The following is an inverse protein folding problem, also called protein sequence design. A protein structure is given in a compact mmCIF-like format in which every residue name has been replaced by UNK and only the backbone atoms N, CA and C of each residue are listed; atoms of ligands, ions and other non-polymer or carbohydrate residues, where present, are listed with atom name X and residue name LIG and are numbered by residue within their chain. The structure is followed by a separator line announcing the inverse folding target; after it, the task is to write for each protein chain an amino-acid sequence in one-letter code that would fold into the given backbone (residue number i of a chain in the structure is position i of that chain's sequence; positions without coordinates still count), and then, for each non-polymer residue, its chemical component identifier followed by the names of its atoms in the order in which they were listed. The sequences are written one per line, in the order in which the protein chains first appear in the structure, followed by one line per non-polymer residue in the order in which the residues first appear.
data_IF_435450992657
#
_entry.id   IF_435450992657
#
_cell.length_a   1.000
_cell.length_b   1.000
_cell.length_c   1.000
_cell.angle_alpha   90.00
_cell.angle_beta   90.00
_cell.angle_gamma   90.00
#
_symmetry.space_group_name_H-M   'P 1'
#
loop_
_entity.id
_entity.type
_entity.pdbx_description
1 polymer ?
#
# COMPACT_ATOMS: atom_id res chain seq x y z
N UNK A 1 -0.53 17.72 22.32
CA UNK A 1 -1.20 17.45 21.40
C UNK A 1 -2.72 16.91 21.67
N UNK A 2 -3.32 17.26 21.18
CA UNK A 2 -5.04 16.57 21.07
C UNK A 2 -4.92 15.64 19.79
N UNK A 3 -5.98 13.96 19.87
CA UNK A 3 -5.97 13.65 18.79
C UNK A 3 -7.28 13.56 18.62
N UNK A 4 -7.78 13.84 17.09
CA UNK A 4 -8.74 13.92 16.79
C UNK A 4 -9.60 12.87 15.73
N UNK A 5 -10.70 11.78 15.79
CA UNK A 5 -11.04 10.88 14.74
C UNK A 5 -11.90 11.62 14.00
N UNK A 6 -11.75 11.19 12.46
CA UNK A 6 -12.64 11.09 11.37
C UNK A 6 -13.73 10.29 11.83
N UNK A 7 -14.63 11.09 11.90
CA UNK A 7 -16.20 10.36 11.29
C UNK A 7 -16.42 10.18 9.49
N UNK A 8 -16.67 8.99 9.40
CA UNK A 8 -16.35 8.85 7.82
C UNK A 8 -17.55 9.23 7.32
N UNK A 9 -18.73 9.41 8.57
CA UNK A 9 -20.60 9.85 7.60
C UNK A 9 -20.71 10.86 8.34
N UNK A 10 -19.93 12.15 8.44
CA UNK A 10 -19.98 13.58 9.09
C UNK A 10 -20.38 13.97 7.79
N UNK A 11 -20.81 15.34 7.84
CA UNK A 11 -21.04 16.10 6.53
C UNK A 11 -19.83 17.00 6.61
N UNK A 12 -18.61 16.65 7.77
CA UNK A 12 -17.48 17.41 6.88
C UNK A 12 -15.71 16.49 6.41
N UNK A 13 -17.14 14.91 6.04
CA UNK A 13 -15.96 14.03 5.57
C UNK A 13 -15.24 14.14 4.62
N UNK A 14 -15.76 14.60 3.41
CA UNK A 14 -15.14 14.85 1.98
C UNK A 14 -14.22 15.96 2.39
N UNK A 15 -14.17 16.98 3.09
CA UNK A 15 -13.16 18.37 3.04
C UNK A 15 -12.15 17.81 4.23
N UNK A 16 -12.33 17.32 5.35
CA UNK A 16 -11.55 16.47 6.06
C UNK A 16 -10.42 15.26 5.42
N UNK A 17 -11.13 14.88 4.56
CA UNK A 17 -10.58 13.46 3.61
C UNK A 17 -9.43 14.17 2.68
N UNK A 18 -10.49 15.30 2.20
CA UNK A 18 -9.88 16.21 1.45
C UNK A 18 -8.63 16.85 1.30
N UNK A 19 -8.67 17.26 2.43
CA UNK A 19 -7.33 18.03 3.24
C UNK A 19 -6.19 16.96 3.34
N UNK A 20 -6.28 15.81 4.37
CA UNK A 20 -5.33 14.93 4.16
C UNK A 20 -4.50 14.25 2.88
N UNK A 21 -5.73 14.34 1.89
CA UNK A 21 -5.03 13.59 0.69
C UNK A 21 -4.37 14.87 0.03
N UNK A 22 -4.47 16.27 0.46
CA UNK A 22 -3.52 17.50 -0.01
C UNK A 22 -2.39 16.65 0.38
N UNK A 23 -2.04 16.81 1.58
CA UNK A 23 -0.97 16.80 2.83
C UNK A 23 -0.12 15.63 2.92
N UNK A 24 -0.76 14.48 2.22
CA UNK A 24 -0.20 12.49 1.80
C UNK A 24 0.31 13.25 -0.06
N UNK A 25 -0.78 13.72 -0.74
CA UNK A 25 0.03 13.92 -2.04
C UNK A 25 1.35 15.01 -2.08
N UNK A 26 1.17 15.98 -1.40
CA UNK A 26 3.20 16.80 -1.17
C UNK A 26 3.75 16.02 -0.79
N UNK A 27 3.53 15.75 0.29
CA UNK A 27 4.74 14.67 0.96
C UNK A 27 4.99 13.57 0.23
N UNK A 28 4.56 12.49 -0.70
CA UNK A 28 5.15 11.83 -1.86
C UNK A 28 5.77 12.45 -2.43
N UNK A 29 5.09 13.63 -3.33
CA UNK A 29 5.65 14.31 -4.19
C UNK A 29 6.78 15.19 -4.04
N UNK A 30 7.06 15.66 -3.11
CA UNK A 30 8.44 16.00 -2.32
C UNK A 30 9.74 14.80 -2.76
N UNK A 31 9.07 13.53 -2.16
CA UNK A 31 9.95 12.55 -2.23
C UNK A 31 10.37 12.07 -3.50
N UNK A 32 9.49 11.79 -4.22
CA UNK A 32 9.49 11.17 -6.02
C UNK A 32 9.89 12.22 -6.81
N UNK A 33 9.89 13.38 -6.16
CA UNK A 33 9.55 14.27 -7.56
C UNK A 33 8.74 14.09 -8.77
N UNK A 34 7.74 13.10 -8.70
CA UNK A 34 6.69 12.77 -9.75
C UNK A 34 5.09 13.58 -9.08
N UNK A 35 5.44 14.34 -10.46
CA UNK A 35 3.55 14.78 -10.13
C UNK A 35 2.37 14.19 -10.30
N UNK A 36 2.67 13.15 -10.35
CA UNK A 36 1.52 11.86 -11.05
C UNK A 36 1.61 10.70 -9.20
N UNK A 37 2.32 11.11 -8.98
CA UNK A 37 2.60 10.27 -7.34
C UNK A 37 1.52 11.06 -6.64
N UNK A 38 0.94 10.27 -5.85
CA UNK A 38 -0.01 11.12 -5.23
C UNK A 38 -1.26 10.43 -4.31
N UNK A 39 -2.26 10.32 -3.85
CA UNK A 39 -3.33 9.93 -3.17
C UNK A 39 -4.31 10.17 -3.54
N UNK A 40 -5.38 9.85 -3.93
CA UNK A 40 -6.95 10.28 -3.86
C UNK A 40 -7.69 10.27 -2.94
N UNK A 41 -8.69 11.46 -2.93
CA UNK A 41 -9.72 11.89 -1.83
C UNK A 41 -10.12 10.49 -2.19
N UNK A 42 -11.10 9.94 -3.19
CA UNK A 42 -12.18 9.20 -4.16
C UNK A 42 -11.58 7.81 -2.85
N UNK A 43 -10.45 7.57 -3.38
CA UNK A 43 -9.53 6.10 -2.69
C UNK A 43 -9.16 6.19 -1.41
N UNK A 44 -8.83 7.27 -0.66
CA UNK A 44 -9.25 7.67 0.89
C UNK A 44 -10.64 7.78 1.69
N UNK A 45 -11.68 8.19 0.56
CA UNK A 45 -13.03 7.81 1.65
C UNK A 45 -13.34 6.17 1.30
N UNK A 46 -13.41 5.83 -0.04
CA UNK A 46 -13.71 4.50 0.36
C UNK A 46 -12.38 3.06 1.18
N UNK A 47 -11.45 3.54 1.48
CA UNK A 47 -10.52 2.93 2.77
C UNK A 47 -11.37 3.16 3.93
N UNK A 48 -11.82 4.17 4.22
CA UNK A 48 -12.31 4.90 5.40
C UNK A 48 -13.49 4.24 5.66
N UNK A 49 -14.75 3.67 4.76
CA UNK A 49 -15.79 3.34 4.84
C UNK A 49 -15.17 1.98 5.41
N UNK A 50 -14.28 1.21 5.49
CA UNK A 50 -13.93 -0.17 5.68
C UNK A 50 -14.59 -1.15 4.72
N UNK A 51 -13.90 -2.60 5.49
CA UNK A 51 -14.40 -3.75 4.85
C UNK A 51 -14.55 -4.83 5.61
N UNK A 52 -14.53 -6.39 5.18
CA UNK A 52 -14.88 -7.20 6.05
C UNK A 52 -13.41 -7.72 6.26
N UNK A 53 -12.09 -7.09 5.83
CA UNK A 53 -10.93 -7.35 5.71
C UNK A 53 -10.21 -6.54 6.89
N UNK A 54 -10.54 -4.74 6.60
CA UNK A 54 -10.07 -4.25 7.14
C UNK A 54 -10.84 -3.13 7.73
N UNK A 55 -10.43 -2.23 9.02
CA UNK A 55 -10.58 -1.37 9.29
C UNK A 55 -10.06 0.05 9.37
N UNK A 56 -10.67 1.31 8.93
CA UNK A 56 -9.43 2.47 8.58
C UNK A 56 -9.72 3.49 9.33
N UNK A 57 -9.06 3.85 10.17
CA UNK A 57 -8.88 5.13 10.83
C UNK A 57 -8.31 6.28 10.36
N UNK A 58 -8.56 7.57 10.58
CA UNK A 58 -7.87 8.84 10.20
C UNK A 58 -7.79 9.61 11.39
N UNK A 59 -6.89 9.76 12.17
CA UNK A 59 -6.92 10.78 13.25
C UNK A 59 -6.35 12.09 12.70
N UNK A 60 -6.57 13.35 13.18
CA UNK A 60 -5.30 14.54 13.41
C UNK A 60 -4.96 14.98 14.15
N UNK A 61 -3.49 15.14 14.72
CA UNK A 61 -3.38 15.79 16.23
C UNK A 61 -3.07 17.90 16.06
N UNK A 62 -3.83 18.08 16.83
CA UNK A 62 -3.84 19.75 16.76
C UNK A 62 -3.46 19.78 18.44
N UNK A 63 -2.50 21.26 18.53
CA UNK A 63 -2.30 21.61 19.87
C UNK A 63 -3.74 22.23 20.25
N UNK A 64 -4.49 22.84 19.27
CA UNK A 64 -5.74 23.63 19.61
C UNK A 64 -7.08 22.43 19.26
N UNK A 65 -8.14 22.27 20.54
CA UNK A 65 -8.86 21.36 20.67
C UNK A 65 -10.19 22.26 20.99
N UNK A 66 -11.52 22.47 20.33
CA UNK A 66 -12.51 22.80 21.56
C UNK A 66 -12.96 21.71 22.13
N UNK A 67 -13.36 21.57 23.82
CA UNK A 67 -14.09 20.94 24.31
C UNK A 67 -15.40 20.30 23.99
N UNK A 68 -15.49 18.72 23.20
CA UNK A 68 -16.47 18.19 22.43
C UNK A 68 -16.35 16.84 23.58
N UNK A 69 -17.52 16.22 23.47
CA UNK A 69 -18.22 14.63 23.50
C UNK A 69 -16.77 14.03 23.33
N UNK A 70 -16.70 12.50 23.52
CA UNK A 70 -16.55 11.82 23.20
C UNK A 70 -17.17 10.61 22.16
N UNK A 71 -16.06 10.58 21.05
CA UNK A 71 -16.90 10.01 19.82
C UNK A 71 -16.76 8.29 19.93
N UNK A 72 -16.07 7.75 18.36
CA UNK A 72 -15.54 6.25 18.43
C UNK A 72 -14.34 6.29 19.09
N UNK A 73 -14.32 5.01 19.62
CA UNK A 73 -12.96 4.80 20.51
C UNK A 73 -12.32 5.57 21.01
N UNK A 74 -13.04 6.67 21.69
CA UNK A 74 -13.11 7.82 22.61
C UNK A 74 -12.01 8.77 22.78
N UNK A 75 -12.02 9.23 21.28
CA UNK A 75 -11.46 10.09 20.87
C UNK A 75 -12.73 11.56 20.49
N UNK A 76 -12.16 12.36 20.12
CA UNK A 76 -13.53 13.94 19.89
C UNK A 76 -13.31 13.81 18.29
N UNK A 77 -14.58 13.72 17.39
CA UNK A 77 -14.61 14.12 16.35
C UNK A 77 -14.11 14.79 15.47
N UNK A 78 -13.34 14.82 14.93
CA UNK A 78 -12.75 16.27 13.56
C UNK A 78 -13.77 16.40 12.97
N UNK A 79 -13.79 17.59 12.93
CA UNK A 79 -14.21 18.61 12.07
C UNK A 79 -14.02 19.65 11.16
N UNK A 80 -14.51 20.03 10.01
CA UNK A 80 -13.15 21.21 9.10
C UNK A 80 -12.92 21.91 9.80
N UNK A 81 -13.75 22.68 11.00
CA UNK A 81 -13.17 23.99 11.15
C UNK A 81 -12.20 23.89 12.40
N UNK A 82 -11.69 22.96 12.29
CA UNK A 82 -10.52 21.94 13.24
C UNK A 82 -9.13 22.22 11.79
N UNK A 83 -9.24 22.14 10.87
CA UNK A 83 -8.33 22.01 9.93
C UNK A 83 -7.20 23.02 9.96
N UNK A 84 -7.05 24.35 9.95
CA UNK A 84 -6.35 25.21 10.36
C UNK A 84 -5.45 24.86 11.41
N UNK A 85 -5.46 24.25 12.03
CA UNK A 85 -4.60 23.84 13.44
C UNK A 85 -4.22 22.34 13.69
N UNK A 86 -3.99 21.99 12.56
CA UNK A 86 -4.03 20.16 12.09
C UNK A 86 -2.16 20.58 11.54
N UNK A 87 -1.43 19.77 12.83
CA UNK A 87 0.05 19.49 12.81
C UNK A 87 0.40 18.16 12.32
N UNK A 88 -0.17 16.95 12.51
CA UNK A 88 -0.20 16.16 11.43
C UNK A 88 -1.43 15.10 11.68
N UNK A 89 -1.27 13.96 10.79
CA UNK A 89 -2.10 13.12 10.27
C UNK A 89 -1.61 11.73 10.69
N UNK A 90 -2.43 10.62 11.08
CA UNK A 90 -2.19 9.13 11.52
C UNK A 90 -3.42 8.72 10.86
N UNK A 91 -3.07 7.97 9.99
CA UNK A 91 -3.83 7.08 9.28
C UNK A 91 -3.07 5.30 9.56
N UNK A 92 -4.65 5.10 10.04
CA UNK A 92 -4.85 3.52 10.70
C UNK A 92 -5.06 2.71 9.74
N UNK A 93 -4.49 1.15 10.09
CA UNK A 93 -5.44 0.64 9.45
C UNK A 93 -5.60 -0.56 10.23
N UNK A 94 -6.76 -1.48 10.61
CA UNK A 94 -7.12 -2.34 11.80
C UNK A 94 -7.64 -3.91 10.82
N UNK A 95 -6.29 -4.56 10.47
CA UNK A 95 -6.87 -5.92 9.83
C UNK A 95 -7.76 -6.78 10.34
N UNK A 96 -8.62 -7.63 9.81
CA UNK A 96 -9.96 -8.17 10.90
C UNK A 96 -9.74 -9.67 10.29
N UNK A 97 -8.88 -10.32 9.16
CA UNK A 97 -9.08 -11.39 8.97
C UNK A 97 -8.00 -11.61 9.31
N UNK A 98 -7.04 -11.55 8.97
CA UNK A 98 -5.66 -11.95 9.32
C UNK A 98 -4.95 -11.12 9.64
N UNK A 99 -3.70 -11.08 10.76
CA UNK A 99 -3.09 -10.08 11.38
C UNK A 99 -3.49 -9.22 12.29
N UNK A 100 -4.29 -9.91 12.81
CA UNK A 100 -5.49 -9.36 13.97
C UNK A 100 -5.46 -8.67 14.82
N UNK A 101 -3.88 -9.22 15.38
CA UNK A 101 -2.67 -8.31 16.44
C UNK A 101 -2.33 -7.07 16.07
N UNK A 102 -1.98 -6.72 15.03
CA UNK A 102 -1.16 -5.76 14.01
C UNK A 102 -2.50 -3.94 14.46
N UNK A 103 -1.39 -3.48 14.29
CA UNK A 103 -1.63 -2.01 14.27
C UNK A 103 -0.83 -1.55 12.51
N UNK A 104 -1.48 -1.29 11.72
CA UNK A 104 -0.39 -0.72 10.73
C UNK A 104 -0.88 0.93 10.77
N UNK A 105 0.04 1.62 10.62
CA UNK A 105 -0.04 3.62 10.62
C UNK A 105 1.06 3.78 9.38
N UNK A 106 0.67 4.77 9.19
CA UNK A 106 1.31 6.16 8.42
C UNK A 106 1.15 7.25 9.34
N UNK A 107 2.48 8.00 9.52
CA UNK A 107 1.97 9.53 9.92
C UNK A 107 2.57 10.16 8.41
N UNK A 108 1.97 11.43 8.32
CA UNK A 108 1.92 12.49 7.44
C UNK A 108 1.93 13.91 8.33
N UNK A 109 2.72 14.30 8.20
CA UNK A 109 3.04 16.06 8.72
C UNK A 109 1.92 16.78 7.96
N UNK A 110 1.14 17.81 8.51
CA UNK A 110 0.51 18.80 7.44
C UNK A 110 1.47 19.32 6.79
N UNK A 111 1.04 19.78 5.78
CA UNK A 111 1.78 20.90 4.45
C UNK A 111 2.07 21.88 4.84
N UNK A 112 1.60 22.79 6.13
CA UNK A 112 1.85 23.80 6.48
C UNK A 112 3.37 23.91 7.41
N UNK A 113 3.50 22.20 7.86
CA UNK A 113 4.67 22.36 8.95
C UNK A 113 5.34 21.42 8.78
N UNK A 114 5.23 20.17 6.74
CA UNK A 114 6.20 19.26 6.81
C UNK A 114 7.88 19.96 6.34
N UNK A 115 8.67 18.93 6.91
CA UNK A 115 10.04 19.89 6.53
C UNK A 115 10.08 19.83 5.03
N UNK A 116 11.03 20.61 4.21
CA UNK A 116 11.82 20.00 3.26
C UNK A 116 12.78 18.94 2.94
N UNK A 117 12.51 18.01 2.13
CA UNK A 117 13.54 17.07 1.27
C UNK A 117 14.57 17.58 2.37
N UNK A 118 15.53 16.53 3.41
CA UNK A 118 16.51 16.41 3.86
C UNK A 118 16.77 17.34 5.18
N UNK A 119 15.53 18.44 5.61
CA UNK A 119 15.59 18.70 6.75
C UNK A 119 15.06 17.41 8.15
N UNK A 120 15.39 18.19 9.24
CA UNK A 120 15.25 16.75 10.60
C UNK A 120 13.35 17.16 10.56
N UNK A 121 12.56 15.20 11.00
CA UNK A 121 11.27 15.75 10.91
C UNK A 121 10.73 16.90 12.52
N UNK A 122 9.95 17.25 12.49
CA UNK A 122 9.80 18.11 13.85
C UNK A 122 9.51 17.20 15.03
N UNK A 123 10.08 16.67 15.74
CA UNK A 123 10.00 15.19 16.30
C UNK A 123 8.71 15.52 17.78
N UNK A 124 7.96 16.76 18.18
CA UNK A 124 6.91 16.83 18.88
C UNK A 124 5.54 16.04 18.02
N UNK A 125 5.10 16.53 16.70
CA UNK A 125 4.03 16.02 16.29
C UNK A 125 4.10 14.19 16.20
N UNK A 126 5.69 13.59 15.67
CA UNK A 126 6.14 12.30 15.33
C UNK A 126 5.50 11.48 16.77
N UNK A 127 6.13 12.40 17.65
CA UNK A 127 5.72 11.98 19.28
C UNK A 127 4.84 11.66 19.90
N UNK A 128 3.83 12.63 19.58
CA UNK A 128 2.36 12.62 20.14
C UNK A 128 1.63 11.13 19.46
N UNK A 129 2.05 11.17 17.49
CA UNK A 129 1.35 9.70 16.73
C UNK A 129 2.19 8.74 17.35
N UNK A 130 2.65 8.84 18.06
CA UNK A 130 3.44 7.53 18.38
C UNK A 130 2.96 7.53 19.68
N UNK A 131 2.45 7.92 20.48
CA UNK A 131 1.72 7.79 21.39
C UNK A 131 0.35 7.17 21.57
N UNK A 132 -0.22 7.89 20.46
CA UNK A 132 -1.48 7.85 19.69
C UNK A 132 -1.37 6.04 19.72
N UNK A 133 -0.84 5.83 18.47
CA UNK A 133 -0.84 4.37 18.56
C UNK A 133 -0.20 3.33 19.59
N UNK A 134 0.18 3.52 20.73
CA UNK A 134 0.24 2.82 21.55
C UNK A 134 -1.13 2.99 22.78
N UNK A 135 -1.93 4.23 22.20
CA UNK A 135 -3.14 4.17 23.23
C UNK A 135 -3.96 3.15 22.36
N UNK A 136 -4.31 3.32 20.93
CA UNK A 136 -4.76 2.43 20.20
C UNK A 136 -4.23 0.75 20.45
N UNK A 137 -3.21 0.44 20.54
CA UNK A 137 -2.57 -0.94 20.91
C UNK A 137 -3.34 -1.00 22.10
N UNK A 138 -3.39 -0.50 23.42
CA UNK A 138 -4.47 -0.90 24.51
C UNK A 138 -5.88 -1.26 24.52
N UNK A 139 -6.41 -0.27 23.54
CA UNK A 139 -7.43 0.02 23.88
C UNK A 139 -7.83 -1.32 22.46
N UNK A 140 -7.69 -1.50 21.60
CA UNK A 140 -7.82 -2.27 20.12
C UNK A 140 -7.17 -3.88 20.93
N UNK A 141 -6.47 -3.92 21.80
CA UNK A 141 -5.48 -5.52 22.30
C UNK A 141 -4.54 -5.71 20.94
N UNK A 142 -4.33 -5.15 20.00
CA UNK A 142 -2.99 -5.11 19.20
C UNK A 142 -1.72 -4.64 19.41
N UNK A 143 -0.74 -5.55 19.97
CA UNK A 143 0.19 -5.37 20.57
C UNK A 143 1.05 -5.05 19.22
N UNK A 144 0.67 -5.42 18.22
CA UNK A 144 2.00 -5.31 17.16
C UNK A 144 1.72 -3.95 16.49
N UNK A 145 2.72 -3.48 16.19
CA UNK A 145 2.55 -2.00 15.42
C UNK A 145 3.54 -2.06 14.21
N UNK A 146 2.96 -1.92 13.31
CA UNK A 146 3.63 -2.20 11.75
C UNK A 146 3.32 0.06 11.85
N UNK A 147 4.75 0.79 11.70
CA UNK A 147 4.58 1.98 10.74
C UNK A 147 5.45 1.90 9.57
N UNK A 148 4.62 2.73 8.25
CA UNK A 148 5.17 2.53 7.50
C UNK A 148 6.16 4.00 7.17
N UNK A 149 6.99 4.22 6.38
CA UNK A 149 7.22 5.60 6.26
C UNK A 149 8.44 5.50 5.30
N UNK A 150 8.15 6.41 3.56
CA UNK A 150 8.45 6.58 2.62
C UNK A 150 9.34 7.93 2.83
N UNK A 151 11.12 7.38 1.62
CA UNK A 151 11.94 8.63 2.02
C UNK A 151 12.37 8.15 0.66
N UNK A 152 13.07 9.18 0.62
CA UNK A 152 13.68 9.31 -0.84
C UNK A 152 14.65 8.52 -1.55
N UNK A 153 15.46 7.63 -2.88
CA UNK A 153 15.92 7.10 -2.96
C UNK A 153 17.45 7.11 -2.37
N UNK A 154 17.33 5.70 -1.99
CA UNK A 154 19.41 5.91 -0.99
C UNK A 154 19.34 6.81 0.27
N UNK A 155 18.34 7.04 0.46
CA UNK A 155 18.45 7.98 1.46
C UNK A 155 17.68 6.86 3.03
N UNK A 156 18.15 7.82 4.55
CA UNK A 156 17.57 6.90 5.13
C UNK A 156 16.26 7.61 5.60
N UNK A 157 15.12 7.13 6.07
CA UNK A 157 13.96 8.02 6.78
C UNK A 157 14.17 8.87 8.31
N UNK A 158 13.66 9.79 7.56
CA UNK A 158 13.94 11.75 8.85
C UNK A 158 13.58 11.23 9.93
N UNK A 159 12.73 10.06 9.86
CA UNK A 159 11.54 9.63 11.26
C UNK A 159 12.76 8.40 12.07
N UNK A 160 13.77 7.74 11.50
CA UNK A 160 14.56 6.55 11.83
C UNK A 160 14.63 6.76 13.56
N UNK A 161 14.99 8.23 13.66
CA UNK A 161 15.84 8.37 15.47
C UNK A 161 14.84 8.20 16.03
N UNK A 162 13.86 8.89 16.38
CA UNK A 162 12.56 9.16 16.75
C UNK A 162 12.14 7.71 16.56
N UNK A 163 11.87 6.68 15.95
CA UNK A 163 11.36 5.65 15.75
C UNK A 163 12.12 4.87 16.72
N UNK A 164 13.16 4.47 16.46
CA UNK A 164 14.02 3.75 17.11
C UNK A 164 14.56 4.26 18.96
N UNK A 165 14.28 5.20 19.13
CA UNK A 165 14.18 5.67 20.72
C UNK A 165 12.48 5.63 21.18
N UNK A 166 11.22 5.35 20.36
CA UNK A 166 10.50 4.86 20.71
C UNK A 166 10.16 3.37 20.63
N UNK A 167 11.13 2.41 20.61
CA UNK A 167 11.78 1.20 20.76
C UNK A 167 10.96 0.54 19.00
N UNK A 168 10.55 1.01 18.16
CA UNK A 168 10.98 0.34 16.79
C UNK A 168 12.02 -0.24 16.40
N UNK A 169 12.11 -1.13 15.35
CA UNK A 169 12.83 -1.87 14.89
C UNK A 169 12.50 -2.10 13.54
N UNK A 170 13.37 -1.65 12.63
CA UNK A 170 13.84 -1.50 11.04
C UNK A 170 13.14 -3.14 10.65
N UNK A 171 12.19 -3.42 10.31
CA UNK A 171 11.62 -5.31 10.00
C UNK A 171 11.59 -5.35 8.64
N UNK A 172 11.18 -4.29 7.53
CA UNK A 172 11.19 -4.27 6.17
C UNK A 172 11.39 -3.33 5.58
N UNK A 173 11.93 -3.16 4.41
CA UNK A 173 12.24 -2.46 3.25
C UNK A 173 11.58 -2.56 2.14
N UNK A 174 11.10 -1.55 1.32
CA UNK A 174 10.77 -1.91 -0.49
C UNK A 174 11.56 -0.79 -0.79
N UNK A 175 11.51 -0.88 -2.25
CA UNK A 175 11.85 -0.33 -3.35
C UNK A 175 10.68 0.32 -4.21
N UNK A 176 10.43 1.51 -4.43
CA UNK A 176 9.43 1.69 -5.44
C UNK A 176 9.84 2.33 -6.88
N UNK A 177 9.49 1.86 -7.53
CA UNK A 177 10.45 2.48 -9.18
C UNK A 177 8.85 2.36 -9.84
N UNK A 178 9.27 3.45 -11.00
CA UNK A 178 8.37 3.54 -12.74
C UNK A 178 9.07 3.40 -13.91
N UNK A 179 8.29 3.08 -14.70
CA UNK A 179 8.75 2.27 -16.06
C UNK A 179 7.52 2.83 -16.84
N UNK A 180 8.10 3.51 -18.31
CA UNK A 180 7.29 3.40 -19.26
C UNK A 180 7.31 2.00 -20.20
N UNK A 181 5.89 1.59 -20.50
CA UNK A 181 5.55 0.25 -21.78
C UNK A 181 6.40 0.43 -22.96
N UNK A 182 6.28 2.40 -23.52
CA UNK A 182 7.20 1.62 -24.54
C UNK A 182 8.32 1.48 -24.66
N UNK A 183 8.49 0.49 -25.80
CA UNK A 183 10.02 0.36 -26.31
C UNK A 183 10.63 -0.96 -25.66
N UNK A 184 9.78 -1.65 -24.39
CA UNK A 184 10.00 -2.98 -23.54
C UNK A 184 10.16 -4.23 -24.83
N UNK A 185 9.87 -3.70 -26.03
CA UNK A 185 9.99 -5.30 -26.51
C UNK A 185 8.85 -5.97 -26.37
N UNK A 186 7.54 -5.91 -25.70
CA UNK A 186 6.86 -7.05 -25.17
C UNK A 186 5.83 -7.59 -26.66
N UNK A 187 5.51 -9.09 -26.48
CA UNK A 187 4.64 -9.20 -27.35
C UNK A 187 3.27 -8.87 -27.55
N UNK A 188 2.87 -9.11 -28.89
CA UNK A 188 1.86 -8.59 -29.76
C UNK A 188 0.90 -9.21 -28.74
N UNK A 189 1.08 -10.52 -28.50
CA UNK A 189 -0.26 -11.40 -27.53
C UNK A 189 0.60 -12.24 -26.40
N UNK A 190 0.07 -11.93 -25.14
CA UNK A 190 0.32 -12.23 -24.16
C UNK A 190 0.46 -14.12 -24.53
N UNK A 191 1.75 -14.40 -23.87
CA UNK A 191 2.07 -15.99 -23.83
C UNK A 191 1.44 -17.25 -22.61
N UNK A 192 0.85 -16.49 -21.48
CA UNK A 192 0.17 -16.85 -20.76
C UNK A 192 -1.18 -16.86 -20.82
N UNK A 193 -2.12 -17.70 -20.00
CA UNK A 193 -3.71 -17.24 -19.84
C UNK A 193 -3.72 -16.43 -19.25
N UNK A 194 -4.77 -15.31 -19.47
CA UNK A 194 -4.77 -13.69 -18.84
C UNK A 194 -6.88 -13.96 -18.02
N UNK A 195 -6.37 -13.66 -16.81
CA UNK A 195 -7.56 -13.19 -16.55
C UNK A 195 -8.21 -12.04 -15.79
N UNK A 196 -9.21 -11.42 -16.05
CA UNK A 196 -9.96 -10.34 -15.66
C UNK A 196 -10.68 -10.41 -14.67
N UNK A 197 -10.03 -9.21 -13.72
CA UNK A 197 -10.98 -9.12 -12.64
C UNK A 197 -10.91 -10.22 -11.68
N UNK A 198 -10.07 -11.05 -11.40
CA UNK A 198 -10.64 -12.45 -11.21
C UNK A 198 -11.42 -12.92 -11.27
N UNK A 199 -12.17 -13.34 -12.74
CA UNK A 199 -13.20 -14.27 -12.71
C UNK A 199 -12.50 -15.41 -13.26
N UNK A 200 -12.05 -16.32 -12.36
CA UNK A 200 -11.27 -17.31 -12.62
C UNK A 200 -12.18 -18.61 -13.25
N UNK A 201 -12.18 -19.19 -13.68
CA UNK A 201 -12.27 -20.53 -14.31
C UNK A 201 -12.50 -21.48 -13.08
N UNK A 202 -13.56 -22.58 -12.96
CA UNK A 202 -13.25 -23.13 -11.77
C UNK A 202 -11.77 -23.83 -12.06
N UNK A 203 -11.45 -24.52 -12.86
CA UNK A 203 -10.32 -24.96 -13.02
C UNK A 203 -8.65 -23.89 -12.92
N UNK A 204 -8.89 -22.89 -12.96
CA UNK A 204 -7.71 -22.03 -12.94
C UNK A 204 -8.01 -21.62 -11.47
N UNK A 205 -8.99 -21.62 -11.09
CA UNK A 205 -9.43 -20.97 -9.43
C UNK A 205 -8.83 -22.00 -8.88
N UNK A 206 -9.08 -23.02 -8.99
CA UNK A 206 -7.80 -24.22 -8.03
C UNK A 206 -6.08 -23.70 -8.32
N UNK A 207 -5.82 -23.45 -9.43
CA UNK A 207 -4.15 -23.55 -9.52
C UNK A 207 -4.06 -21.91 -9.30
N UNK A 208 -4.89 -21.11 -9.30
CA UNK A 208 -4.57 -19.81 -8.65
C UNK A 208 -4.13 -19.83 -7.55
N UNK A 209 -5.53 -20.18 -6.41
CA UNK A 209 -5.61 -20.81 -5.14
C UNK A 209 -4.59 -21.12 -4.23
N UNK A 210 -3.67 -22.07 -5.35
CA UNK A 210 -2.62 -22.45 -4.84
C UNK A 210 -1.46 -21.71 -4.99
N UNK A 211 -1.06 -20.64 -6.04
CA UNK A 211 0.30 -20.40 -6.22
C UNK A 211 0.17 -18.98 -5.45
N UNK A 212 -1.28 -18.28 -5.06
CA UNK A 212 -1.17 -17.26 -4.06
C UNK A 212 -1.24 -17.34 -2.65
N UNK A 213 -1.33 -18.64 -2.14
CA UNK A 213 -1.25 -19.15 -0.98
C UNK A 213 0.44 -19.43 -0.69
N UNK A 214 0.69 -20.08 -1.52
CA UNK A 214 2.37 -20.65 -1.73
C UNK A 214 3.39 -19.16 -1.62
N UNK A 215 2.46 -17.93 -2.73
CA UNK A 215 3.55 -16.68 -2.58
C UNK A 215 3.10 -16.18 -1.16
N UNK A 216 2.16 -16.17 0.19
CA UNK A 216 1.80 -15.77 1.14
C UNK A 216 3.15 -15.97 2.17
N UNK A 217 3.51 -17.41 1.84
CA UNK A 217 4.64 -18.39 2.81
C UNK A 217 5.94 -17.78 1.85
N UNK A 218 6.17 -17.60 0.83
CA UNK A 218 7.35 -17.18 0.17
C UNK A 218 7.82 -16.22 0.00
N UNK A 219 6.86 -15.00 -0.40
CA UNK A 219 7.50 -13.79 -0.28
C UNK A 219 8.29 -12.83 0.75
N UNK A 220 8.75 -12.32 0.18
CA UNK A 220 9.75 -12.03 1.41
C UNK A 220 9.09 -10.84 1.83
N UNK A 221 9.11 -10.72 3.54
CA UNK A 221 8.74 -10.09 4.51
C UNK A 221 9.37 -9.51 5.31
N UNK A 222 10.50 -9.31 5.49
CA UNK A 222 12.31 -9.05 6.35
C UNK A 222 11.67 -10.07 7.30
N UNK A 223 11.45 -8.94 8.45
CA UNK A 223 11.31 -9.73 10.04
C UNK A 223 9.71 -9.35 10.59
N UNK A 224 8.91 -8.48 9.50
CA UNK A 224 7.68 -8.15 9.94
C UNK A 224 7.18 -9.49 10.65
N UNK A 225 6.72 -9.37 11.24
CA UNK A 225 5.71 -10.47 11.87
C UNK A 225 4.23 -10.70 11.13
N UNK A 226 3.67 -11.34 10.52
CA UNK A 226 2.90 -11.64 9.18
C UNK A 226 1.58 -12.63 10.04
N UNK A 227 0.65 -13.07 9.46
CA UNK A 227 0.02 -14.16 9.23
C UNK A 227 0.46 -14.98 7.93
N UNK A 228 0.50 -16.37 7.88
CA UNK A 228 0.14 -17.10 6.44
C UNK A 228 -1.18 -16.98 6.40
N UNK A 229 -1.29 -16.65 4.90
CA UNK A 229 -2.67 -16.41 4.43
C UNK A 229 -3.00 -17.54 3.65
N UNK A 230 -4.16 -18.57 4.04
CA UNK A 230 -4.75 -19.71 2.74
C UNK A 230 -5.88 -19.13 1.99
N UNK A 231 -5.37 -18.89 0.81
CA UNK A 231 -6.58 -18.30 0.05
C UNK A 231 -7.96 -19.28 -0.48
N UNK A 232 -9.52 -19.00 0.14
CA UNK A 232 -10.20 -19.79 -0.35
C UNK A 232 -10.73 -18.65 -1.21
N UNK A 233 -11.83 -20.32 -1.90
CA UNK A 233 -13.12 -19.46 -2.97
C UNK A 233 -13.65 -18.36 -2.84
N UNK A 234 -14.12 -18.08 -1.66
CA UNK A 234 -14.99 -16.98 -0.56
C UNK A 234 -14.26 -15.99 -0.88
N UNK A 235 -13.05 -16.04 -0.33
CA UNK A 235 -11.88 -15.28 -0.17
C UNK A 235 -11.34 -14.69 -1.60
N UNK A 236 -11.38 -15.23 -2.50
CA UNK A 236 -10.99 -14.59 -4.25
C UNK A 236 -12.14 -14.13 -5.11
N UNK A 237 -13.58 -14.36 -4.36
CA UNK A 237 -14.68 -13.70 -4.98
C UNK A 237 -14.92 -12.22 -3.79
N UNK A 238 -14.96 -12.01 -2.67
CA UNK A 238 -14.60 -10.98 -2.09
C UNK A 238 -13.70 -10.04 -2.02
N UNK A 239 -12.28 -10.56 -2.33
CA UNK A 239 -11.38 -9.47 -3.13
C UNK A 239 -11.88 -8.72 -5.10
N UNK A 240 -12.46 -9.99 -5.64
CA UNK A 240 -12.86 -9.28 -6.79
C UNK A 240 -14.26 -8.42 -6.77
N UNK A 241 -15.14 -8.66 -5.66
CA UNK A 241 -15.75 -7.70 -5.51
C UNK A 241 -15.68 -6.28 -4.98
N UNK A 242 -14.18 -6.36 -4.06
CA UNK A 242 -13.57 -5.11 -3.50
C UNK A 242 -13.16 -4.04 -4.49
N UNK A 243 -12.20 -4.97 -5.26
CA UNK A 243 -11.61 -4.12 -6.66
C UNK A 243 -12.31 -3.96 -7.37
N UNK A 244 -13.37 -4.23 -7.84
CA UNK A 244 -14.29 -3.56 -8.65
C UNK A 244 -15.65 -2.22 -7.36
N UNK A 245 -15.52 -2.39 -6.54
CA UNK A 245 -16.37 -1.55 -5.54
C UNK A 245 -15.32 0.07 -6.08
N UNK A 246 -13.97 -0.17 -5.68
CA UNK A 246 -12.93 0.49 -5.65
C UNK A 246 -12.46 0.98 -7.03
N UNK A 247 -13.32 0.90 -8.31
CA UNK A 247 -12.97 1.21 -9.22
C UNK A 247 -12.08 0.63 -10.05
N UNK A 248 -11.29 -0.60 -9.49
CA UNK A 248 -10.16 -1.23 -9.98
C UNK A 248 -10.55 -1.75 -11.13
N UNK A 249 -9.88 -2.39 -12.45
CA UNK A 249 -9.64 -3.34 -13.01
C UNK A 249 -8.28 -4.22 -12.89
N UNK A 250 -8.11 -5.26 -12.90
CA UNK A 250 -7.36 -6.28 -12.97
C UNK A 250 -6.79 -7.41 -13.84
N UNK A 251 -5.50 -7.55 -14.05
CA UNK A 251 -5.33 -8.46 -15.51
C UNK A 251 -4.74 -9.56 -14.27
N UNK A 252 -4.37 -10.76 -14.13
CA UNK A 252 -4.04 -12.10 -14.30
C UNK A 252 -2.94 -13.10 -15.22
N UNK A 253 -2.26 -12.82 -15.06
CA UNK A 253 -1.54 -13.83 -16.11
C UNK A 253 -0.97 -15.03 -15.26
N UNK A 254 -1.74 -16.19 -15.81
CA UNK A 254 -0.70 -17.63 -15.07
C UNK A 254 0.16 -18.30 -15.58
N UNK A 255 1.15 -18.69 -15.73
CA UNK A 255 1.86 -19.66 -16.37
C UNK A 255 1.60 -20.93 -15.89
N UNK A 256 1.46 -21.82 -16.71
CA UNK A 256 1.37 -23.23 -16.77
C UNK A 256 2.80 -23.78 -17.12
N UNK A 257 2.78 -25.44 -16.61
CA UNK A 257 3.68 -26.33 -16.78
C UNK A 257 3.19 -27.68 -16.86
N UNK A 258 2.80 -28.38 -18.25
CA UNK A 258 2.02 -29.51 -18.03
C UNK A 258 0.26 -29.00 -17.50
N UNK A 259 -0.13 -29.53 -16.50
CA UNK A 259 -1.47 -29.36 -16.54
C UNK A 259 -1.43 -28.65 -14.81
N UNK A 260 -0.43 -27.96 -14.43
CA UNK A 260 -0.15 -27.17 -13.52
C UNK A 260 -0.05 -25.61 -13.74
N UNK A 261 0.23 -24.92 -12.73
CA UNK A 261 0.57 -23.39 -12.59
C UNK A 261 1.69 -23.43 -11.82
N UNK A 262 2.60 -22.47 -12.25
CA UNK A 262 4.07 -22.49 -11.91
C UNK A 262 4.60 -21.29 -11.34
N UNK A 263 3.11 -20.53 -11.99
CA UNK A 263 3.29 -18.80 -11.32
C UNK A 263 2.97 -17.74 -11.81
N UNK A 264 2.36 -16.63 -11.66
CA UNK A 264 1.13 -15.41 -11.87
C UNK A 264 2.32 -14.18 -11.55
N UNK A 265 1.24 -13.56 -12.48
CA UNK A 265 1.86 -11.95 -12.55
C UNK A 265 0.65 -11.51 -12.40
N UNK A 266 0.38 -9.67 -11.84
CA UNK A 266 -0.94 -9.03 -11.68
C UNK A 266 -0.28 -7.43 -12.02
N UNK A 267 -1.57 -7.06 -12.53
CA UNK A 267 -1.51 -5.51 -13.12
C UNK A 267 -2.90 -5.14 -12.26
N UNK A 268 -2.88 -3.64 -12.00
CA UNK A 268 -3.96 -3.02 -11.40
C UNK A 268 -4.02 -1.82 -12.16
N UNK A 269 -5.41 -1.19 -12.36
CA UNK A 269 -5.26 -0.23 -13.36
C UNK A 269 -6.83 0.56 -12.71
N UNK A 270 -6.69 1.87 -12.16
CA UNK A 270 -7.95 2.25 -11.45
C UNK A 270 -8.12 3.30 -12.31
N UNK A 271 -9.68 3.42 -13.24
CA UNK A 271 -9.98 4.77 -14.37
C UNK A 271 -9.92 5.62 -13.49
N UNK A 272 -10.43 5.68 -12.03
CA UNK A 272 -10.94 6.98 -11.50
C UNK A 272 -9.50 8.01 -11.09
N UNK A 273 -8.48 7.09 -11.34
CA UNK A 273 -7.05 7.94 -10.59
C UNK A 273 -6.37 8.83 -11.75
N UNK A 274 -5.50 8.16 -11.91
CA UNK A 274 -4.70 8.46 -13.28
C UNK A 274 -4.67 7.26 -14.24
N UNK A 275 -5.39 7.58 -15.46
CA UNK A 275 -5.77 6.93 -16.69
C UNK A 275 -4.55 6.78 -17.45
N UNK A 276 -3.34 7.10 -17.53
CA UNK A 276 -1.99 6.61 -18.16
C UNK A 276 -1.47 5.89 -16.78
N UNK A 277 -1.56 5.54 -15.28
CA UNK A 277 -0.49 4.74 -14.45
C UNK A 277 -1.81 3.47 -14.22
N UNK A 278 -0.54 2.57 -14.65
CA UNK A 278 -0.85 1.47 -13.69
C UNK A 278 0.29 0.78 -13.03
N UNK A 279 -0.25 -0.38 -11.61
CA UNK A 279 -0.05 -0.74 -10.93
C UNK A 279 0.93 -1.73 -11.05
N UNK A 280 1.68 -2.66 -10.94
CA UNK A 280 2.29 -4.27 -10.97
C UNK A 280 2.26 -4.85 -9.58
N UNK A 281 1.38 -5.61 -9.60
CA UNK A 281 0.95 -6.07 -8.61
C UNK A 281 1.95 -7.65 -7.94
N UNK A 282 1.68 -8.38 -7.50
CA UNK A 282 2.26 -9.73 -7.28
C UNK A 282 2.61 -9.94 -8.24
N UNK A 283 4.07 -10.18 -8.05
CA UNK A 283 5.02 -11.74 -9.05
C UNK A 283 5.43 -12.54 -8.85
N UNK A 284 5.01 -13.92 -8.88
CA UNK A 284 5.21 -15.01 -8.29
C UNK A 284 5.60 -16.29 -8.86
N UNK A 285 6.74 -16.85 -8.44
CA UNK A 285 6.94 -18.34 -9.45
C UNK A 285 7.41 -19.33 -8.52
N UNK A 286 6.55 -20.60 -8.49
CA UNK A 286 7.13 -21.43 -7.56
C UNK A 286 8.93 -21.69 -7.57
N UNK A 287 9.21 -22.00 -6.19
CA UNK A 287 10.60 -22.05 -6.02
C UNK A 287 11.35 -23.18 -7.33
N UNK A 288 11.00 -24.16 -8.11
CA UNK A 288 11.69 -25.11 -8.64
C UNK A 288 10.67 -24.47 -10.03
N UNK A 289 10.43 -23.85 -10.39
CA UNK A 289 10.10 -23.01 -11.65
C UNK A 289 10.80 -21.47 -12.10
N UNK A 290 11.80 -21.47 -10.51
CA UNK A 290 12.64 -19.71 -10.38
C UNK A 290 14.11 -19.97 -11.56
N UNK A 291 14.73 -19.17 -12.38
CA UNK A 291 15.82 -19.38 -12.81
C UNK A 291 15.77 -19.57 -14.71
N UNK A 292 14.77 -19.82 -14.68
CA UNK A 292 13.90 -20.47 -16.07
C UNK A 292 13.32 -19.21 -16.89
N UNK A 293 13.36 -18.30 -16.44
CA UNK A 293 13.36 -17.19 -17.65
C UNK A 293 10.96 -16.99 -17.41
N UNK A 294 10.56 -17.74 -16.56
CA UNK A 294 9.18 -17.60 -15.80
C UNK A 294 8.83 -16.65 -15.64
N UNK A 295 9.44 -15.74 -14.77
CA UNK A 295 9.38 -14.39 -13.96
C UNK A 295 9.09 -13.24 -15.15
N UNK A 296 10.09 -13.57 -16.36
CA UNK A 296 9.99 -12.61 -17.43
C UNK A 296 8.87 -12.50 -18.36
N UNK A 297 9.03 -14.13 -18.53
CA UNK A 297 7.58 -14.75 -18.89
C UNK A 297 6.24 -14.18 -18.36
N UNK A 298 5.85 -14.23 -17.53
CA UNK A 298 4.65 -13.40 -16.69
C UNK A 298 4.29 -12.41 -16.77
N UNK A 299 5.26 -11.37 -16.60
CA UNK A 299 5.73 -10.15 -17.16
C UNK A 299 5.47 -9.40 -18.30
N UNK A 300 6.17 -9.95 -19.18
CA UNK A 300 5.71 -9.70 -20.92
C UNK A 300 4.28 -9.97 -21.58
N UNK A 301 3.88 -10.84 -20.61
CA UNK A 301 2.64 -11.15 -20.70
C UNK A 301 1.00 -10.17 -20.04
N UNK A 302 1.72 -10.39 -19.33
CA UNK A 302 0.58 -8.98 -18.12
C UNK A 302 0.74 -7.63 -18.86
N UNK A 303 2.08 -7.71 -19.04
CA UNK A 303 2.18 -5.93 -19.68
C UNK A 303 1.94 -5.75 -21.31
N UNK A 304 1.72 -7.07 -22.05
CA UNK A 304 1.24 -7.12 -23.16
C UNK A 304 -0.46 -7.26 -23.41
N UNK A 305 -0.71 -8.04 -22.16
CA UNK A 305 -2.14 -7.64 -22.47
C UNK A 305 -2.91 -6.10 -21.79
N UNK A 306 -1.84 -5.58 -20.49
CA UNK A 306 -2.78 -4.36 -20.46
C UNK A 306 -2.33 -3.12 -21.40
N UNK A 307 -1.02 -3.30 -21.85
CA UNK A 307 -1.03 -2.74 -23.41
C UNK A 307 -2.29 -2.65 -24.10
N UNK A 308 -3.31 -3.98 -24.14
CA UNK A 308 -4.35 -3.79 -25.26
C UNK A 308 -5.34 -3.49 -24.39
N UNK A 309 -6.00 -3.93 -23.16
CA UNK A 309 -6.76 -3.38 -22.60
C UNK A 309 -6.96 -2.01 -22.42
N UNK A 310 -5.53 -1.45 -21.74
CA UNK A 310 -5.67 -0.12 -21.04
C UNK A 310 -5.10 0.99 -22.08
N UNK A 311 -5.42 1.07 -23.33
CA UNK A 311 -4.69 1.48 -24.51
C UNK A 311 -4.27 3.09 -23.96
N UNK A 312 -4.51 3.75 -22.92
CA UNK A 312 -4.36 5.00 -22.55
C UNK A 312 -3.14 4.67 -21.29
N UNK A 313 -2.66 3.54 -20.85
CA UNK A 313 -1.55 3.34 -19.55
C UNK A 313 -0.15 3.23 -20.42
N UNK A 314 0.50 4.84 -20.10
CA UNK A 314 1.99 4.38 -20.63
C UNK A 314 3.00 4.25 -19.40
N UNK A 315 2.51 4.26 -18.20
CA UNK A 315 3.46 4.39 -16.78
C UNK A 315 3.05 3.01 -16.04
N UNK A 316 4.42 2.08 -15.44
CA UNK A 316 3.97 1.48 -14.64
C UNK A 316 4.46 1.63 -13.31
N UNK A 317 4.13 1.72 -12.31
CA UNK A 317 4.51 1.85 -11.11
C UNK A 317 4.81 0.04 -10.64
N UNK A 318 5.64 -0.18 -9.74
CA UNK A 318 5.71 -1.02 -8.99
C UNK A 318 6.32 -0.64 -7.73
N UNK A 319 5.92 -1.69 -6.59
CA UNK A 319 6.49 -1.69 -5.35
C UNK A 319 6.85 -3.25 -5.26
N UNK A 320 8.67 -3.39 -4.71
CA UNK A 320 8.94 -4.71 -4.39
C UNK A 320 10.28 -4.71 -3.26
N UNK A 321 9.92 -5.73 -3.09
CA UNK A 321 11.23 -6.06 -1.86
C UNK A 321 12.87 -5.15 -2.38
N UNK A 322 13.29 -4.56 -1.16
CA UNK A 322 14.49 -4.07 -1.39
C UNK A 322 15.63 -5.45 -1.26
N UNK A 323 16.96 -5.10 -1.86
CA UNK A 323 17.91 -5.78 -1.95
C UNK A 323 17.26 -7.11 -2.98
N UNK A 324 16.14 -7.79 -3.29
CA UNK A 324 16.38 -9.30 -4.01
C UNK A 324 17.02 -8.72 -5.36
N UNK A 325 17.79 -9.52 -5.79
CA UNK A 325 18.39 -9.60 -6.91
C UNK A 325 17.56 -9.35 -8.25
N UNK A 326 16.91 -10.96 -8.07
CA UNK A 326 16.15 -10.97 -9.28
C UNK A 326 14.93 -9.93 -9.75
N UNK A 327 14.49 -9.33 -8.26
CA UNK A 327 13.99 -7.96 -8.52
C UNK A 327 14.75 -7.10 -9.40
N UNK A 328 15.99 -6.62 -8.79
CA UNK A 328 16.60 -5.54 -9.15
C UNK A 328 16.77 -6.05 -11.01
N UNK A 329 16.90 -6.89 -11.20
CA UNK A 329 17.22 -7.42 -12.83
C UNK A 329 15.95 -6.89 -13.60
N UNK A 330 14.90 -7.34 -12.82
CA UNK A 330 14.17 -7.28 -13.37
C UNK A 330 13.55 -5.95 -13.83
N UNK A 331 13.64 -5.07 -13.10
CA UNK A 331 13.53 -3.45 -13.05
C UNK A 331 14.96 -2.89 -13.60
N UNK A 332 15.74 -3.24 -13.99
CA UNK A 332 17.01 -3.01 -15.10
C UNK A 332 16.26 -3.09 -16.39
N UNK A 333 16.31 -4.71 -16.28
CA UNK A 333 15.87 -4.88 -17.86
C UNK A 333 14.19 -3.82 -18.30
N UNK A 334 13.76 -3.33 -17.23
CA UNK A 334 12.35 -2.71 -17.98
C UNK A 334 13.07 -1.11 -17.92
N UNK A 335 14.11 -0.93 -17.93
CA UNK A 335 14.99 0.40 -17.22
C UNK A 335 13.63 1.09 -16.32
N UNK A 336 13.98 0.94 -15.19
CA UNK A 336 12.92 1.61 -14.69
C UNK A 336 13.72 2.36 -13.35
N UNK A 337 13.34 3.63 -13.21
CA UNK A 337 13.27 4.56 -12.44
C UNK A 337 12.95 4.44 -10.96
N UNK A 338 13.83 4.44 -10.17
CA UNK A 338 13.45 4.47 -8.65
C UNK A 338 13.11 5.60 -8.03
N UNK A 339 11.76 5.69 -7.51
CA UNK A 339 11.24 7.28 -7.17
C UNK A 339 11.25 6.98 -5.83
N UNK A 340 11.43 6.11 -5.10
CA UNK A 340 11.42 6.23 -3.59
C UNK A 340 11.19 4.87 -2.64
N UNK A 341 11.91 4.49 -1.86
CA UNK A 341 12.22 3.57 -0.81
C UNK A 341 10.99 3.49 0.45
N UNK A 342 10.70 2.97 0.67
CA UNK A 342 9.32 2.54 2.03
C UNK A 342 10.41 1.80 3.03
N UNK A 343 9.90 1.81 4.46
CA UNK A 343 10.94 1.33 5.40
C UNK A 343 9.47 0.85 5.95
N UNK A 344 9.24 -0.22 6.31
CA UNK A 344 8.24 -0.83 7.46
C UNK A 344 8.90 -1.07 8.99
N UNK A 345 8.81 -0.28 10.31
CA UNK A 345 8.82 -0.33 11.26
C UNK A 345 8.54 -1.08 12.33
N UNK A 346 8.90 -1.88 13.15
CA UNK A 346 7.96 -2.68 14.19
C UNK A 346 8.24 -3.00 15.38
N UNK A 347 7.39 -2.80 15.98
CA UNK A 347 7.74 -2.32 17.53
C UNK A 347 6.40 -3.50 18.13
N UNK A 348 6.47 -4.37 19.13
CA UNK A 348 5.90 -5.18 19.96
C UNK A 348 5.53 -4.38 21.29
N UNK A 349 3.97 -3.91 21.66
CA UNK A 349 4.04 -3.71 22.72
C UNK A 349 4.09 -4.62 23.59
N UNK A 350 4.45 -4.79 25.35
CA UNK A 350 4.79 -5.55 25.76
C UNK A 350 3.39 -5.87 27.25
#
# INVERSE_FOLDING_TARGET
MHALLLNPRSVDADEVVGAYAFSATLAIQDITGDAHSGVTATHLAKRLEGSAESQALLFALTDVAAPRPLGAHGYPELHASDLADISAWVFVSLPLLEDTSIIEATVTLDAAIAPLPGEPVPPEPWGEALLLIDALSTTTHRPIHHLWDTHAPGASSPAAALLADAGYTQAYRETQATFVLDGLGLPESPTCTIVHNMDFSPEDLSGFRTLISAASRDYPRGELTLDIVDWTEQRVRDASARLRDRGGNQLTALLRSGDHFIGLAEAVHYDVDDDTLMELGLVYVLPDARGQGSAKQLLSSVLAAARTEWPKVETCYVSAPAGSEPVTCLLRAANAEIISSSTAWQKRSG
#
